data_IF_660854324849
#
_entry.id   IF_660854324849
#
_cell.length_a   1.000
_cell.length_b   1.000
_cell.length_c   1.000
_cell.angle_alpha   90.00
_cell.angle_beta   90.00
_cell.angle_gamma   90.00
#
_symmetry.space_group_name_H-M   'P 1'
#
loop_
_entity.id
_entity.type
_entity.pdbx_description
1 polymer ?
#
# COMPACT_ATOMS: atom_id res chain seq x y z
N UNK A 1 -16.14 -28.99 -0.89
CA UNK A 1 -17.49 -29.64 -1.37
C UNK A 1 -18.13 -29.56 0.07
N UNK A 2 -18.63 -28.31 0.48
CA UNK A 2 -19.38 -28.19 1.67
C UNK A 2 -20.68 -27.59 2.08
N UNK A 3 -21.60 -28.27 1.97
CA UNK A 3 -22.94 -27.99 1.85
C UNK A 3 -22.91 -26.85 3.03
N UNK A 4 -23.70 -25.41 2.86
CA UNK A 4 -24.53 -24.68 4.02
C UNK A 4 -26.11 -24.97 4.05
N UNK A 5 -26.49 -25.25 5.00
CA UNK A 5 -28.44 -25.53 5.51
C UNK A 5 -28.75 -24.08 5.61
N UNK A 6 -29.59 -23.55 5.39
CA UNK A 6 -30.39 -22.37 5.25
C UNK A 6 -31.97 -22.97 6.09
N UNK A 7 -31.92 -22.14 7.55
CA UNK A 7 -32.81 -22.59 8.49
C UNK A 7 -34.16 -21.27 7.82
N UNK A 8 -35.19 -22.45 7.93
CA UNK A 8 -37.15 -21.91 7.17
C UNK A 8 -37.72 -21.50 8.83
N UNK A 9 -38.37 -20.25 8.23
CA UNK A 9 -39.75 -19.66 9.29
C UNK A 9 -40.73 -19.97 7.69
N UNK A 10 -41.61 -20.45 7.85
CA UNK A 10 -42.53 -20.40 6.84
C UNK A 10 -44.25 -19.67 7.76
N UNK A 11 -44.88 -19.30 7.29
CA UNK A 11 -46.29 -18.22 7.75
C UNK A 11 -47.31 -19.25 7.60
N UNK A 12 -47.57 -19.23 9.03
CA UNK A 12 -48.56 -20.44 9.01
C UNK A 12 -49.99 -19.79 8.66
N UNK A 13 -50.55 -20.99 8.08
CA UNK A 13 -52.38 -20.63 7.71
C UNK A 13 -53.15 -20.18 9.06
N UNK A 14 -54.03 -19.17 8.30
CA UNK A 14 -55.39 -19.00 9.03
C UNK A 14 -56.43 -19.27 8.19
N UNK A 15 -57.05 -19.83 8.71
CA UNK A 15 -58.49 -20.36 8.46
C UNK A 15 -59.69 -19.50 7.80
N UNK A 16 -60.33 -19.39 6.93
CA UNK A 16 -61.46 -18.89 7.08
C UNK A 16 -62.65 -19.34 6.97
N UNK A 17 -64.05 -18.63 7.61
CA UNK A 17 -64.83 -19.61 8.16
C UNK A 17 -66.14 -18.12 7.98
N UNK A 18 -66.88 -19.08 6.93
CA UNK A 18 -68.07 -17.72 6.75
C UNK A 18 -69.17 -18.55 7.18
N UNK A 19 -70.50 -18.29 6.65
CA UNK A 19 -71.76 -18.86 7.23
C UNK A 19 -72.18 -18.36 8.39
N UNK A 20 -73.89 -17.45 8.38
CA UNK A 20 -75.32 -17.50 7.68
C UNK A 20 -76.24 -16.82 8.43
N UNK A 21 -76.54 -16.20 8.10
CA UNK A 21 -77.79 -15.68 8.54
C UNK A 21 -79.36 -16.30 8.93
N UNK A 22 -79.77 -15.41 9.52
CA UNK A 22 -81.41 -15.39 10.18
C UNK A 22 -82.12 -14.35 9.89
N UNK A 23 -83.38 -13.74 9.73
CA UNK A 23 -83.84 -13.40 9.46
C UNK A 23 -85.37 -12.48 9.80
N UNK A 24 -85.76 -11.33 9.44
CA UNK A 24 -87.35 -10.78 9.28
C UNK A 24 -87.56 -9.70 10.83
N UNK A 25 -87.69 -8.74 10.27
CA UNK A 25 -88.90 -7.87 10.08
C UNK A 25 -89.29 -7.29 11.60
N UNK A 26 -89.30 -6.26 12.30
CA UNK A 26 -90.77 -5.41 12.40
C UNK A 26 -89.93 -3.81 12.44
N UNK A 27 -91.45 -2.63 12.21
CA UNK A 27 -91.05 -1.06 11.80
C UNK A 27 -91.66 -0.74 12.94
N UNK A 28 -91.44 0.64 13.17
CA UNK A 28 -91.56 1.56 14.26
C UNK A 28 -90.85 2.49 15.39
N UNK A 29 -90.41 3.67 14.85
CA UNK A 29 -90.88 4.54 15.88
C UNK A 29 -89.55 4.70 16.38
N UNK A 30 -88.62 6.02 16.56
CA UNK A 30 -88.31 6.84 17.16
C UNK A 30 -87.99 7.14 18.51
N UNK A 31 -86.96 6.76 19.42
CA UNK A 31 -86.74 7.54 20.35
C UNK A 31 -85.34 8.19 20.55
N UNK A 32 -85.16 9.49 20.52
CA UNK A 32 -84.19 10.21 20.40
C UNK A 32 -83.55 10.12 21.84
N UNK A 33 -82.14 9.34 21.50
CA UNK A 33 -80.99 9.24 22.54
C UNK A 33 -79.38 10.52 21.95
N UNK A 34 -79.63 11.39 22.86
CA UNK A 34 -78.56 12.56 22.30
C UNK A 34 -77.44 11.98 22.99
N UNK A 35 -76.70 11.43 22.02
CA UNK A 35 -75.33 10.81 22.14
C UNK A 35 -74.49 12.89 22.00
N UNK A 36 -74.25 13.26 23.55
CA UNK A 36 -73.15 13.80 23.40
C UNK A 36 -71.83 13.18 23.81
N UNK A 37 -71.03 12.61 22.38
CA UNK A 37 -70.00 12.20 22.36
C UNK A 37 -69.17 13.29 21.79
N UNK A 38 -67.95 14.24 22.47
CA UNK A 38 -67.22 15.26 21.81
C UNK A 38 -66.69 14.03 20.65
N UNK A 39 -66.95 14.54 19.97
CA UNK A 39 -65.81 13.91 18.62
C UNK A 39 -64.43 14.68 18.67
N UNK A 40 -63.75 14.10 19.05
CA UNK A 40 -62.40 14.89 19.34
C UNK A 40 -61.66 14.18 18.55
N UNK A 41 -61.31 15.11 17.11
CA UNK A 41 -61.50 14.69 15.91
C UNK A 41 -59.99 15.22 15.77
N UNK A 42 -59.30 13.71 16.44
CA UNK A 42 -57.96 13.10 16.52
C UNK A 42 -57.78 12.56 14.51
N UNK A 43 -56.83 13.47 14.33
CA UNK A 43 -56.05 13.31 12.77
C UNK A 43 -55.21 11.89 13.22
N UNK A 44 -55.20 11.31 11.60
CA UNK A 44 -55.22 10.18 11.36
C UNK A 44 -53.47 10.35 10.89
N UNK A 45 -52.85 9.14 11.12
CA UNK A 45 -51.74 8.86 10.80
C UNK A 45 -51.32 9.28 9.30
N UNK A 46 -52.32 8.99 8.07
CA UNK A 46 -51.41 9.75 6.78
C UNK A 46 -51.75 11.11 7.00
N UNK A 47 -52.78 11.54 7.49
CA UNK A 47 -52.54 13.42 7.48
C UNK A 47 -51.28 13.77 8.44
N UNK A 48 -50.90 12.83 9.70
CA UNK A 48 -49.72 13.27 10.35
C UNK A 48 -48.52 13.10 9.28
N UNK A 49 -48.37 12.28 8.31
CA UNK A 49 -47.57 12.30 7.27
C UNK A 49 -47.27 13.10 6.72
N UNK A 50 -48.90 13.58 5.38
CA UNK A 50 -48.81 14.47 5.06
C UNK A 50 -48.23 15.70 5.27
N UNK A 51 -48.39 16.39 6.49
CA UNK A 51 -48.18 17.43 7.35
C UNK A 51 -46.84 17.40 7.41
N UNK A 52 -45.99 16.79 7.66
CA UNK A 52 -44.44 16.37 7.76
C UNK A 52 -44.27 16.19 6.74
N UNK A 53 -44.63 15.99 5.77
CA UNK A 53 -43.90 15.71 4.36
C UNK A 53 -44.07 17.64 3.72
N UNK A 54 -45.15 18.16 4.12
CA UNK A 54 -45.29 19.91 3.62
C UNK A 54 -44.12 20.36 4.20
N UNK A 55 -43.47 20.17 5.66
CA UNK A 55 -42.77 20.85 5.64
C UNK A 55 -41.20 20.45 5.45
N UNK A 56 -40.91 19.29 5.11
CA UNK A 56 -39.69 18.93 4.51
C UNK A 56 -39.80 17.90 3.45
N UNK A 57 -39.28 17.86 2.46
CA UNK A 57 -38.96 16.84 1.03
C UNK A 57 -38.28 15.86 1.74
N UNK A 58 -38.92 14.37 1.09
CA UNK A 58 -37.86 13.42 1.27
C UNK A 58 -38.54 11.81 1.46
N UNK A 59 -38.24 11.24 1.98
CA UNK A 59 -38.43 9.59 1.99
C UNK A 59 -39.10 9.58 3.70
N UNK A 60 -40.37 9.05 4.05
CA UNK A 60 -40.93 8.87 5.24
C UNK A 60 -40.46 7.07 5.35
N UNK A 61 -39.42 7.10 6.59
CA UNK A 61 -38.95 5.67 6.71
C UNK A 61 -39.43 5.42 8.03
N UNK A 62 -39.72 6.02 8.87
CA UNK A 62 -40.60 5.59 10.25
C UNK A 62 -41.65 6.40 10.65
N UNK A 63 -42.65 6.12 11.43
CA UNK A 63 -43.91 6.47 11.85
C UNK A 63 -44.53 5.83 13.48
N UNK A 64 -44.23 6.58 14.11
CA UNK A 64 -44.99 6.30 16.00
C UNK A 64 -45.28 6.80 16.32
N UNK A 65 -46.93 6.57 16.86
CA UNK A 65 -47.77 6.92 17.92
C UNK A 65 -47.05 7.03 19.07
N UNK A 66 -46.60 8.12 19.58
CA UNK A 66 -46.48 8.20 20.96
C UNK A 66 -47.95 8.41 22.18
N UNK A 67 -48.62 7.65 22.98
CA UNK A 67 -49.44 7.79 23.51
C UNK A 67 -49.58 9.41 24.73
N UNK A 68 -48.54 8.81 25.32
CA UNK A 68 -48.37 9.80 26.42
C UNK A 68 -48.43 11.44 26.50
N UNK A 69 -47.83 11.35 25.10
CA UNK A 69 -47.81 12.97 24.31
C UNK A 69 -48.52 13.23 23.57
N UNK A 70 -49.49 12.17 22.65
CA UNK A 70 -50.65 12.08 22.06
C UNK A 70 -49.98 12.76 20.70
N UNK A 71 -48.72 12.74 20.14
CA UNK A 71 -48.20 12.84 18.94
C UNK A 71 -47.74 11.80 17.74
N UNK A 72 -47.67 11.81 16.87
CA UNK A 72 -46.99 11.16 15.52
C UNK A 72 -45.75 11.70 15.72
N UNK A 73 -44.63 10.68 15.89
CA UNK A 73 -43.31 11.11 15.93
C UNK A 73 -43.05 10.34 14.01
N UNK A 74 -42.65 11.42 13.27
CA UNK A 74 -42.35 11.70 11.88
C UNK A 74 -41.17 11.29 11.36
N UNK A 75 -40.67 10.02 11.05
CA UNK A 75 -39.04 10.16 10.81
C UNK A 75 -38.86 10.10 8.83
N UNK A 76 -38.53 11.42 8.16
CA UNK A 76 -38.34 11.33 7.13
C UNK A 76 -36.80 11.73 7.18
N UNK A 77 -36.89 10.77 5.84
CA UNK A 77 -34.85 10.96 5.61
C UNK A 77 -34.65 11.97 4.01
N UNK A 78 -34.12 12.72 4.00
CA UNK A 78 -33.57 13.75 2.95
C UNK A 78 -33.05 13.24 1.74
N UNK A 79 -32.94 13.92 0.69
CA UNK A 79 -32.56 13.84 -0.30
C UNK A 79 -30.67 13.78 -0.27
N UNK A 80 -30.43 14.50 0.75
CA UNK A 80 -28.98 14.34 1.29
C UNK A 80 -28.73 13.19 2.68
N UNK A 81 -29.34 12.45 2.47
CA UNK A 81 -29.43 11.22 3.68
C UNK A 81 -29.53 11.52 5.34
N UNK A 82 -30.14 12.85 5.16
CA UNK A 82 -30.33 13.10 6.78
C UNK A 82 -31.39 12.55 7.23
N UNK A 83 -31.56 13.49 8.70
CA UNK A 83 -32.85 12.66 9.26
C UNK A 83 -34.03 14.14 9.49
N UNK A 84 -35.03 14.21 9.14
CA UNK A 84 -35.64 15.11 9.74
C UNK A 84 -37.34 14.73 10.63
N UNK A 85 -36.77 14.25 12.31
CA UNK A 85 -38.11 14.19 12.90
C UNK A 85 -39.18 15.62 13.45
N UNK A 86 -40.16 15.03 12.96
CA UNK A 86 -41.31 16.00 12.93
C UNK A 86 -42.32 15.17 13.72
N UNK A 87 -42.71 15.70 14.84
CA UNK A 87 -43.71 15.27 16.22
C UNK A 87 -44.61 16.42 15.62
N UNK A 88 -45.97 15.56 14.97
CA UNK A 88 -47.06 16.15 14.69
C UNK A 88 -48.52 15.96 16.05
N UNK A 89 -48.94 16.64 16.77
CA UNK A 89 -50.08 16.45 17.57
C UNK A 89 -51.34 15.92 16.70
N UNK A 90 -51.50 14.67 17.80
CA UNK A 90 -52.59 13.69 16.91
C UNK A 90 -54.37 14.56 17.28
N UNK A 91 -54.41 15.21 18.03
CA UNK A 91 -55.50 15.90 18.27
C UNK A 91 -55.42 17.20 17.45
N UNK A 92 -54.73 18.14 16.96
CA UNK A 92 -54.54 19.37 16.43
C UNK A 92 -54.06 19.25 15.21
N UNK A 93 -53.07 18.21 14.59
CA UNK A 93 -52.57 18.27 13.48
C UNK A 93 -51.53 19.60 13.14
N UNK A 94 -51.39 20.17 14.66
CA UNK A 94 -50.11 21.08 15.09
C UNK A 94 -48.80 20.49 14.87
N UNK A 95 -47.02 20.94 14.21
CA UNK A 95 -46.42 20.31 14.11
C UNK A 95 -45.91 21.28 15.57
N UNK A 96 -45.39 20.22 16.53
CA UNK A 96 -45.10 20.57 18.07
C UNK A 96 -43.94 20.57 17.93
N UNK A 97 -43.11 20.11 17.38
CA UNK A 97 -41.57 19.71 17.37
C UNK A 97 -40.89 19.74 16.13
N UNK A 98 -39.55 20.12 15.78
CA UNK A 98 -39.10 19.66 14.42
C UNK A 98 -37.32 19.17 15.37
N UNK A 99 -36.70 18.17 14.64
CA UNK A 99 -35.33 17.79 15.07
C UNK A 99 -34.56 17.44 13.62
N UNK A 100 -33.57 18.19 13.51
CA UNK A 100 -32.46 17.63 12.46
C UNK A 100 -31.49 16.87 13.56
N UNK A 101 -31.03 15.78 12.08
CA UNK A 101 -30.52 15.03 12.63
C UNK A 101 -29.43 14.82 11.30
N UNK A 102 -28.22 15.23 11.54
CA UNK A 102 -27.07 15.56 10.30
C UNK A 102 -26.77 14.12 10.16
N UNK A 103 -25.94 14.01 8.88
CA UNK A 103 -24.93 12.64 8.61
C UNK A 103 -23.79 13.02 9.89
N UNK A 104 -23.27 12.73 10.03
CA UNK A 104 -21.68 12.55 10.45
C UNK A 104 -21.01 12.22 9.56
N UNK A 105 -19.72 13.46 9.19
CA UNK A 105 -18.62 13.50 8.12
C UNK A 105 -17.87 11.91 8.50
N UNK A 106 -16.69 11.72 7.55
CA UNK A 106 -16.10 10.58 8.05
C UNK A 106 -14.72 11.48 9.15
N UNK A 107 -14.18 12.83 9.09
CA UNK A 107 -13.85 12.94 9.99
C UNK A 107 -14.35 12.68 11.83
N UNK A 108 -15.52 13.48 11.94
CA UNK A 108 -16.33 12.58 13.02
C UNK A 108 -16.31 11.18 13.35
N UNK A 109 -16.49 10.88 12.24
CA UNK A 109 -16.19 8.87 12.54
C UNK A 109 -15.00 8.48 12.97
N UNK A 110 -13.90 9.11 12.37
CA UNK A 110 -12.58 8.72 12.51
C UNK A 110 -12.17 8.96 14.04
N UNK A 111 -12.55 10.38 14.27
CA UNK A 111 -12.49 10.73 16.20
C UNK A 111 -13.13 9.94 16.87
N UNK A 112 -14.62 9.67 16.65
CA UNK A 112 -15.43 8.53 17.47
C UNK A 112 -14.61 7.44 17.87
N UNK A 113 -14.30 6.80 16.35
CA UNK A 113 -13.58 5.72 16.72
C UNK A 113 -11.99 5.55 16.76
N UNK A 114 -11.20 6.56 17.18
CA UNK A 114 -9.87 6.96 17.57
C UNK A 114 -9.86 7.31 19.24
N UNK A 115 -10.94 7.49 19.66
CA UNK A 115 -11.40 7.50 21.31
C UNK A 115 -11.48 6.17 21.91
N UNK A 116 -11.96 5.29 21.35
CA UNK A 116 -12.28 3.90 21.96
C UNK A 116 -11.55 2.67 21.20
N UNK A 117 -10.31 3.12 20.17
CA UNK A 117 -9.66 2.57 19.76
C UNK A 117 -8.25 2.58 19.70
N UNK A 118 -7.27 2.17 20.01
CA UNK A 118 -6.01 2.41 20.11
C UNK A 118 -5.25 2.43 18.43
N UNK A 119 -5.85 1.55 17.48
CA UNK A 119 -5.15 1.62 16.62
C UNK A 119 -5.12 2.47 15.38
N UNK A 120 -4.42 2.19 14.67
CA UNK A 120 -4.58 3.55 13.13
C UNK A 120 -5.46 2.52 12.20
N UNK A 121 -6.20 3.61 12.00
CA UNK A 121 -7.36 3.46 10.90
C UNK A 121 -6.38 3.37 9.66
N UNK A 122 -6.90 2.57 9.00
CA UNK A 122 -6.40 1.92 7.80
C UNK A 122 -7.04 2.26 6.55
N UNK A 123 -8.79 2.26 6.83
CA UNK A 123 -9.64 2.60 5.81
C UNK A 123 -11.20 2.91 6.25
N UNK A 124 -11.82 4.22 5.40
CA UNK A 124 -13.58 4.47 5.86
C UNK A 124 -14.28 4.15 4.61
N UNK A 125 -15.19 3.73 4.50
CA UNK A 125 -16.13 3.34 3.39
C UNK A 125 -17.15 3.96 3.87
N UNK A 126 -17.91 4.44 3.29
CA UNK A 126 -19.42 5.32 3.49
C UNK A 126 -20.23 4.07 2.33
N UNK A 127 -21.66 3.82 3.07
CA UNK A 127 -22.59 2.62 2.38
C UNK A 127 -23.75 3.74 2.51
N UNK A 128 -24.18 4.37 1.76
CA UNK A 128 -25.12 5.46 1.05
C UNK A 128 -26.28 4.78 1.36
N UNK A 129 -26.63 3.28 1.53
CA UNK A 129 -27.79 2.83 1.04
C UNK A 129 -28.58 2.57 2.42
N UNK A 130 -27.30 1.76 3.15
CA UNK A 130 -27.51 1.85 4.87
C UNK A 130 -27.07 2.96 5.57
N UNK A 131 -26.26 3.93 5.30
CA UNK A 131 -26.21 5.19 5.35
C UNK A 131 -25.01 4.70 7.13
N UNK A 132 -24.19 3.74 6.57
CA UNK A 132 -23.05 3.32 7.75
C UNK A 132 -22.10 3.43 7.26
N UNK A 133 -20.79 3.64 7.99
CA UNK A 133 -19.25 4.05 7.69
C UNK A 133 -18.83 2.03 8.21
N UNK A 134 -17.95 1.56 7.08
CA UNK A 134 -17.05 0.63 7.38
C UNK A 134 -15.68 0.94 7.56
N UNK A 135 -14.94 0.78 8.74
CA UNK A 135 -13.79 0.75 9.08
C UNK A 135 -12.81 -0.20 8.94
N UNK A 136 -12.02 -0.32 8.82
CA UNK A 136 -10.71 -1.35 9.14
C UNK A 136 -9.65 -0.51 10.16
N UNK A 137 -9.34 -1.19 11.45
CA UNK A 137 -8.41 -0.40 12.55
C UNK A 137 -7.75 -1.16 12.65
N UNK A 138 -6.42 -1.24 12.60
CA UNK A 138 -5.11 -2.09 12.69
C UNK A 138 -4.79 -1.53 14.22
N UNK A 139 -4.70 -2.60 15.27
CA UNK A 139 -3.68 -1.92 16.69
C UNK A 139 -2.89 -3.64 16.71
N UNK A 140 -1.36 -3.34 16.42
CA UNK A 140 -0.53 -4.44 16.85
C UNK A 140 -1.08 -5.19 15.64
N UNK A 141 -1.00 -6.51 16.41
CA UNK A 141 -1.47 -7.96 15.57
C UNK A 141 -3.10 -8.27 15.29
N UNK A 142 -3.93 -7.14 15.44
CA UNK A 142 -5.33 -7.02 15.86
C UNK A 142 -5.88 -6.19 14.65
N UNK A 143 -6.30 -6.45 13.60
CA UNK A 143 -7.42 -5.80 12.67
C UNK A 143 -8.71 -5.94 13.26
N UNK A 144 -9.57 -4.60 13.10
CA UNK A 144 -10.50 -5.14 13.77
C UNK A 144 -11.42 -3.88 12.17
N UNK A 145 -12.62 -4.83 12.20
CA UNK A 145 -13.76 -4.32 10.94
C UNK A 145 -15.26 -3.97 11.49
N UNK A 146 -14.96 -2.77 11.50
CA UNK A 146 -16.17 -1.69 12.70
C UNK A 146 -17.10 -1.42 11.43
N UNK A 147 -18.56 -1.78 11.78
CA UNK A 147 -19.36 -0.60 11.01
C UNK A 147 -20.40 -0.06 12.58
N UNK A 148 -19.98 1.29 11.84
CA UNK A 148 -20.49 2.56 12.42
C UNK A 148 -21.44 3.62 11.92
N UNK A 149 -22.87 3.47 12.52
CA UNK A 149 -23.76 4.31 12.49
C UNK A 149 -23.63 5.56 12.29
N UNK A 150 -23.78 5.72 10.45
CA UNK A 150 -23.53 7.36 9.95
C UNK A 150 -24.16 8.44 10.75
N UNK A 151 -25.18 8.33 11.55
CA UNK A 151 -25.97 9.13 12.18
C UNK A 151 -25.62 9.71 13.89
N UNK A 152 -25.54 8.49 14.79
CA UNK A 152 -25.13 8.84 15.88
C UNK A 152 -23.25 8.22 16.33
N UNK A 153 -22.70 7.90 15.28
CA UNK A 153 -21.00 7.41 15.36
C UNK A 153 -20.71 6.50 16.15
N UNK A 154 -21.66 5.60 16.34
CA UNK A 154 -21.45 4.66 17.48
C UNK A 154 -20.81 3.29 16.41
N UNK A 155 -20.40 2.63 16.93
CA UNK A 155 -20.17 0.85 16.59
C UNK A 155 -21.35 0.18 17.01
N UNK A 156 -21.99 -0.43 15.96
CA UNK A 156 -22.69 -1.59 16.00
C UNK A 156 -22.47 -2.99 15.34
N UNK A 157 -21.55 -2.87 14.70
CA UNK A 157 -20.79 -4.51 14.52
C UNK A 157 -19.35 -4.08 14.63
N UNK A 158 -18.38 -4.96 15.33
CA UNK A 158 -17.18 -5.61 15.12
C UNK A 158 -17.05 -6.77 14.69
N UNK A 159 -15.86 -6.91 13.77
CA UNK A 159 -15.19 -8.57 13.74
C UNK A 159 -13.86 -8.23 13.73
N UNK A 160 -13.31 -9.25 14.84
CA UNK A 160 -11.54 -8.87 14.78
C UNK A 160 -11.12 -10.22 14.29
N UNK A 161 -10.09 -9.95 13.62
CA UNK A 161 -9.09 -10.91 12.84
C UNK A 161 -7.36 -10.42 13.70
N UNK A 162 -6.76 -11.70 13.93
CA UNK A 162 -5.63 -11.79 14.19
C UNK A 162 -4.60 -11.59 12.90
N UNK A 163 -3.68 -10.93 12.92
CA UNK A 163 -2.85 -10.64 11.75
C UNK A 163 -1.65 -11.39 11.90
N UNK A 164 -1.48 -12.02 10.77
CA UNK A 164 0.35 -12.22 10.93
C UNK A 164 1.27 -11.64 10.31
N UNK A 165 2.32 -11.95 11.14
CA UNK A 165 3.68 -10.95 10.79
C UNK A 165 3.61 -11.17 8.65
N UNK A 166 3.88 -9.74 7.97
CA UNK A 166 4.33 -9.82 6.79
C UNK A 166 5.78 -10.55 6.80
N UNK A 167 6.18 -11.32 5.84
CA UNK A 167 7.14 -11.85 5.57
C UNK A 167 8.38 -10.86 4.96
N UNK A 168 9.62 -11.12 5.36
CA UNK A 168 10.51 -10.00 4.51
C UNK A 168 10.48 -9.92 3.08
N UNK A 169 10.05 -10.79 2.45
CA UNK A 169 9.76 -10.95 0.56
C UNK A 169 8.87 -10.02 0.59
N UNK A 170 7.49 -9.80 1.40
CA UNK A 170 6.73 -9.08 1.02
C UNK A 170 6.82 -7.54 1.33
N UNK A 171 7.54 -7.08 2.49
CA UNK A 171 8.14 -5.82 2.78
C UNK A 171 8.76 -5.48 1.71
N UNK A 172 9.86 -5.82 1.28
CA UNK A 172 10.46 -5.47 0.24
C UNK A 172 9.70 -5.66 -0.92
N UNK A 173 8.93 -6.06 -1.34
CA UNK A 173 8.12 -5.39 -2.10
C UNK A 173 7.12 -4.80 -2.50
N UNK A 174 6.99 -4.43 -1.03
CA UNK A 174 6.68 -3.28 -0.80
C UNK A 174 6.91 -2.00 -1.03
N UNK A 175 8.42 -2.22 -0.03
CA UNK A 175 9.15 -0.94 -0.67
C UNK A 175 9.91 -0.59 -1.72
N UNK A 176 9.62 -1.55 -2.60
CA UNK A 176 10.57 -0.89 -3.92
C UNK A 176 9.64 -0.71 -4.73
N UNK A 177 8.09 -0.98 -4.38
CA UNK A 177 6.64 -0.28 -5.23
C UNK A 177 6.83 0.95 -4.98
N UNK A 178 7.00 1.20 -3.75
CA UNK A 178 6.90 2.87 -2.95
C UNK A 178 7.80 3.80 -3.64
N UNK A 179 9.12 3.01 -2.66
CA UNK A 179 10.57 3.77 -3.02
C UNK A 179 11.22 2.88 -3.79
N UNK A 180 11.61 3.65 -5.18
CA UNK A 180 12.51 3.33 -6.55
C UNK A 180 13.88 3.77 -5.63
N UNK A 181 14.57 2.46 -5.93
CA UNK A 181 15.88 2.60 -5.55
C UNK A 181 16.52 0.82 -4.42
N UNK A 182 17.75 0.81 -4.19
CA UNK A 182 18.21 -0.54 -3.34
C UNK A 182 17.46 -0.37 -1.70
N UNK A 183 17.31 -1.89 -2.03
CA UNK A 183 17.05 -2.09 -0.22
C UNK A 183 18.33 -2.54 0.15
N UNK A 184 18.94 -1.61 0.64
CA UNK A 184 20.43 -1.60 1.46
C UNK A 184 20.37 -2.85 2.90
N UNK A 185 19.55 -2.36 3.47
CA UNK A 185 19.06 -3.23 4.89
C UNK A 185 17.77 -3.07 5.02
N UNK A 186 17.37 -4.36 5.40
CA UNK A 186 15.96 -4.74 6.13
C UNK A 186 16.04 -5.01 7.40
N UNK A 187 15.71 -4.64 8.78
CA UNK A 187 15.24 -5.44 10.03
C UNK A 187 14.45 -5.00 10.59
N UNK A 188 13.97 -6.44 10.95
CA UNK A 188 12.99 -6.59 12.27
C UNK A 188 13.24 -6.21 13.50
N UNK A 189 12.27 -5.38 14.10
CA UNK A 189 12.33 -4.81 15.36
C UNK A 189 11.18 -5.26 16.03
N UNK A 190 11.45 -6.63 16.90
CA UNK A 190 9.99 -7.06 17.75
C UNK A 190 9.69 -6.34 18.65
N UNK A 191 10.37 -5.54 19.27
CA UNK A 191 9.49 -5.17 20.31
C UNK A 191 8.90 -3.85 20.00
N UNK A 192 8.88 -3.34 19.01
CA UNK A 192 7.55 -2.78 18.16
C UNK A 192 7.20 -2.92 17.08
N UNK A 193 7.01 -4.19 16.84
CA UNK A 193 6.61 -4.92 15.63
C UNK A 193 6.78 -4.24 14.35
N UNK A 194 7.76 -3.91 13.75
CA UNK A 194 8.20 -2.86 12.78
C UNK A 194 9.36 -3.20 12.14
N UNK A 195 9.12 -3.29 10.83
CA UNK A 195 10.30 -3.15 9.62
C UNK A 195 10.94 -1.91 9.85
N UNK A 196 12.46 -2.35 9.79
CA UNK A 196 13.09 -0.44 9.51
C UNK A 196 14.08 -0.65 8.25
N UNK A 197 13.70 -0.51 6.88
CA UNK A 197 14.42 -0.42 5.80
C UNK A 197 15.11 0.42 5.58
N UNK A 198 16.73 0.23 5.26
CA UNK A 198 17.55 0.97 4.80
C UNK A 198 17.42 1.22 3.28
N UNK A 199 17.47 2.47 2.53
CA UNK A 199 17.34 2.20 0.94
C UNK A 199 18.32 3.65 0.28
N UNK A 200 18.73 3.11 -0.64
CA UNK A 200 19.97 3.72 -1.00
C UNK A 200 19.28 4.25 -2.39
N UNK A 201 19.20 5.71 -2.72
CA UNK A 201 19.12 6.15 -4.07
C UNK A 201 19.73 7.27 -4.37
N UNK A 202 20.55 7.37 -5.06
CA UNK A 202 21.52 8.98 -5.72
C UNK A 202 22.24 9.46 -4.82
N UNK A 203 22.85 8.42 -3.84
CA UNK A 203 23.74 9.20 -2.16
C UNK A 203 22.87 9.79 -1.88
N UNK A 204 21.61 9.48 -1.69
CA UNK A 204 20.57 9.75 -0.37
C UNK A 204 20.20 8.50 0.20
N UNK A 205 20.54 8.14 1.36
CA UNK A 205 19.97 7.03 2.89
C UNK A 205 18.32 7.57 3.22
N UNK A 206 17.59 6.37 2.57
CA UNK A 206 16.40 6.72 3.29
C UNK A 206 16.31 5.96 4.29
N UNK A 207 15.77 6.18 5.52
CA UNK A 207 15.12 4.94 6.52
C UNK A 207 13.92 4.82 6.79
N UNK A 208 13.35 3.85 6.19
CA UNK A 208 11.84 3.88 6.47
C UNK A 208 11.05 2.56 7.36
N UNK A 209 10.65 3.10 8.28
CA UNK A 209 9.69 2.21 9.07
C UNK A 209 8.28 2.16 8.53
N UNK A 210 8.15 0.90 8.75
CA UNK A 210 7.07 0.13 7.89
C UNK A 210 6.25 -0.88 9.54
N UNK A 211 5.07 -0.63 9.44
CA UNK A 211 3.93 -1.58 10.20
C UNK A 211 4.58 -3.11 10.10
N UNK A 212 4.55 -4.42 10.48
CA UNK A 212 5.29 -5.68 10.22
C UNK A 212 3.85 -6.21 9.64
N UNK A 213 2.55 -5.74 10.22
CA UNK A 213 1.45 -6.46 9.83
C UNK A 213 0.91 -6.28 8.65
N UNK A 214 0.93 -4.87 8.71
CA UNK A 214 0.22 -4.10 7.49
C UNK A 214 1.36 -3.67 6.00
N UNK A 215 2.53 -3.66 6.34
CA UNK A 215 3.63 -2.91 5.66
C UNK A 215 3.32 -1.60 5.10
N UNK A 216 2.34 -0.68 5.82
CA UNK A 216 2.61 0.85 5.76
C UNK A 216 3.70 1.71 6.45
N UNK A 217 4.39 2.33 5.85
CA UNK A 217 4.82 3.49 6.31
C UNK A 217 4.55 4.02 7.32
N UNK A 218 5.26 3.93 8.40
CA UNK A 218 4.49 4.36 9.85
C UNK A 218 5.63 5.45 9.92
N UNK A 219 7.14 5.53 9.46
CA UNK A 219 7.80 6.84 9.42
C UNK A 219 9.05 6.76 8.31
N UNK A 220 9.86 7.98 7.78
CA UNK A 220 10.45 8.16 7.18
C UNK A 220 11.41 8.87 7.43
N UNK A 221 12.85 8.72 7.36
CA UNK A 221 13.61 9.78 7.62
C UNK A 221 14.39 9.68 5.95
N UNK A 222 15.40 10.70 5.83
CA UNK A 222 16.32 10.96 5.18
C UNK A 222 17.60 11.64 5.57
N UNK A 223 19.09 11.09 4.85
CA UNK A 223 20.22 11.41 4.91
C UNK A 223 21.17 11.95 4.12
N UNK A 224 21.70 12.40 3.66
CA UNK A 224 22.64 12.35 2.46
C UNK A 224 23.95 11.86 2.80
N UNK A 225 24.21 10.71 2.21
CA UNK A 225 25.26 9.56 2.25
C UNK A 225 26.86 9.49 1.33
N UNK A 226 27.89 9.90 1.72
CA UNK A 226 28.63 9.73 0.75
C UNK A 226 29.49 8.62 0.45
N UNK A 227 28.61 7.96 -0.82
CA UNK A 227 29.00 7.16 -1.75
C UNK A 227 30.26 6.95 -2.19
N UNK A 228 30.74 6.31 -2.17
CA UNK A 228 32.37 6.33 -2.59
C UNK A 228 32.41 6.22 -4.17
N UNK A 229 33.20 7.27 -4.50
CA UNK A 229 33.84 7.67 -6.05
C UNK A 229 34.55 6.23 -7.09
N UNK A 230 34.29 6.10 -8.54
CA UNK A 230 34.89 5.50 -8.96
C UNK A 230 36.48 5.22 -8.63
N UNK A 231 37.01 6.37 -8.29
CA UNK A 231 38.23 6.67 -7.93
C UNK A 231 38.78 6.21 -6.67
N UNK A 232 37.71 6.39 -5.35
CA UNK A 232 38.30 5.53 -4.12
C UNK A 232 38.39 4.36 -3.92
N UNK A 233 37.16 3.95 -4.67
CA UNK A 233 36.89 2.78 -5.01
C UNK A 233 38.57 1.54 -5.70
N UNK A 234 38.80 2.35 -6.62
CA UNK A 234 39.41 1.56 -7.86
C UNK A 234 40.98 2.35 -7.01
N UNK A 235 41.40 2.97 -5.10
CA UNK A 235 42.53 2.90 -4.84
C UNK A 235 42.37 2.16 -3.80
N UNK A 236 41.23 1.94 -2.99
CA UNK A 236 40.56 1.03 -2.18
C UNK A 236 40.92 -0.48 -3.00
N UNK A 237 40.73 -0.72 -3.92
CA UNK A 237 41.12 -2.10 -4.86
C UNK A 237 42.64 -2.20 -4.67
N UNK A 238 43.51 -1.10 -5.63
CA UNK A 238 45.29 -1.07 -5.58
C UNK A 238 45.36 -1.34 -4.29
N UNK A 239 45.32 -0.35 -3.46
CA UNK A 239 45.76 -0.58 -1.97
C UNK A 239 45.87 -2.28 -1.14
N UNK A 240 44.98 -2.66 -1.82
CA UNK A 240 44.90 -4.37 -1.20
C UNK A 240 45.54 -5.51 -2.73
N UNK A 241 45.29 -4.97 -3.91
CA UNK A 241 45.95 -5.87 -4.91
C UNK A 241 46.83 -4.95 -5.81
N UNK A 242 47.84 -4.63 -5.61
CA UNK A 242 48.85 -3.99 -6.53
C UNK A 242 48.86 -4.50 -8.14
N UNK A 243 48.90 -3.55 -9.09
CA UNK A 243 48.47 -4.33 -10.64
C UNK A 243 47.98 -2.84 -11.57
N UNK A 244 47.51 -3.65 -12.95
CA UNK A 244 46.76 -2.82 -13.85
C UNK A 244 45.16 -2.62 -13.74
N UNK A 245 44.75 -1.93 -13.41
CA UNK A 245 42.92 -1.57 -13.22
C UNK A 245 42.19 -1.62 -14.37
N UNK A 246 41.96 -3.14 -14.92
CA UNK A 246 41.33 -2.67 -16.13
C UNK A 246 39.63 -2.33 -16.36
N UNK A 247 39.02 -2.28 -14.79
CA UNK A 247 37.71 -1.63 -14.99
C UNK A 247 37.39 -1.51 -13.36
N UNK A 248 36.56 -0.46 -13.60
CA UNK A 248 35.69 0.33 -12.35
C UNK A 248 34.36 0.11 -13.02
N UNK A 249 33.49 -0.97 -12.01
CA UNK A 249 32.22 -0.53 -12.64
C UNK A 249 31.31 -0.36 -10.85
N UNK A 250 30.75 0.63 -11.34
CA UNK A 250 29.33 0.62 -10.32
C UNK A 250 27.43 -0.02 -10.40
N UNK A 251 27.54 -0.74 -9.73
CA UNK A 251 26.40 -1.25 -9.71
C UNK A 251 25.22 -0.52 -8.40
N UNK A 252 24.37 0.44 -9.25
CA UNK A 252 23.70 1.34 -8.46
C UNK A 252 22.44 0.33 -7.87
N UNK A 253 21.77 -1.20 -8.40
CA UNK A 253 20.73 -1.85 -7.90
C UNK A 253 21.51 -2.50 -6.62
N UNK A 254 22.75 -2.68 -6.52
CA UNK A 254 23.61 -3.53 -5.11
C UNK A 254 24.48 -2.57 -4.21
N UNK A 255 24.44 -1.30 -4.68
CA UNK A 255 25.54 0.12 -4.17
C UNK A 255 26.91 -0.91 -3.89
N UNK A 256 27.37 -1.30 -4.93
CA UNK A 256 28.52 -2.27 -5.30
C UNK A 256 29.86 -1.99 -5.97
N UNK A 257 30.86 -1.33 -5.83
CA UNK A 257 31.97 -1.56 -6.82
C UNK A 257 32.40 -3.13 -7.31
N UNK A 258 32.82 -3.17 -8.46
CA UNK A 258 33.35 -4.22 -8.84
C UNK A 258 34.78 -3.36 -9.63
N UNK A 259 36.07 -3.93 -9.47
CA UNK A 259 37.63 -3.50 -9.63
C UNK A 259 38.20 -4.74 -10.10
N UNK A 260 38.17 -4.63 -11.46
CA UNK A 260 39.35 -5.59 -12.09
C UNK A 260 40.86 -5.29 -11.94
N UNK A 261 41.41 -5.94 -11.73
CA UNK A 261 42.83 -5.54 -11.63
C UNK A 261 43.66 -6.87 -11.67
N UNK A 262 44.34 -6.73 -12.98
CA UNK A 262 45.67 -7.60 -13.58
C UNK A 262 46.83 -7.17 -13.03
N UNK A 263 47.06 -8.43 -12.55
CA UNK A 263 48.80 -8.88 -11.54
C UNK A 263 49.48 -9.66 -12.05
N UNK A 264 50.46 -9.77 -13.30
CA UNK A 264 51.11 -10.58 -14.50
C UNK A 264 49.92 -11.52 -14.96
N UNK A 265 49.86 -13.06 -14.78
CA UNK A 265 48.95 -13.38 -15.52
C UNK A 265 47.43 -13.92 -14.76
N UNK A 266 46.99 -13.06 -14.02
CA UNK A 266 45.68 -13.18 -13.40
C UNK A 266 45.02 -11.81 -12.82
N UNK A 267 44.04 -12.33 -12.79
CA UNK A 267 42.85 -11.06 -12.87
C UNK A 267 42.24 -11.04 -11.07
N UNK A 268 41.98 -10.14 -10.54
CA UNK A 268 41.64 -9.83 -9.48
C UNK A 268 40.23 -9.54 -9.68
N UNK A 269 39.48 -9.65 -9.59
CA UNK A 269 38.03 -8.87 -9.07
C UNK A 269 37.92 -8.58 -7.57
N UNK A 270 37.92 -7.85 -7.53
CA UNK A 270 37.87 -7.02 -5.97
C UNK A 270 35.94 -6.62 -6.21
N UNK A 271 35.16 -6.80 -5.03
CA UNK A 271 34.04 -6.05 -5.17
C UNK A 271 33.84 -5.31 -3.28
N UNK A 272 33.49 -4.34 -3.86
CA UNK A 272 33.69 -3.20 -2.72
C UNK A 272 32.14 -2.50 -2.06
N UNK A 273 31.82 -2.49 -1.34
CA UNK A 273 30.52 -1.66 -0.77
C UNK A 273 30.87 -0.70 -0.72
N UNK A 274 29.76 0.75 -1.56
CA UNK A 274 30.25 1.42 -1.62
C UNK A 274 29.67 2.41 -0.67
N UNK A 275 28.89 2.30 0.59
CA UNK A 275 28.66 3.07 1.25
C UNK A 275 29.79 2.80 2.53
N UNK A 276 30.30 1.58 3.04
CA UNK A 276 31.16 1.46 4.47
C UNK A 276 32.72 1.50 3.68
N UNK A 277 32.87 1.25 2.30
CA UNK A 277 34.02 0.71 1.53
C UNK A 277 34.80 -0.67 2.00
N UNK A 278 34.21 -1.37 2.75
CA UNK A 278 34.73 -2.55 3.04
C UNK A 278 34.74 -3.25 1.77
N UNK A 279 35.86 -4.03 1.60
CA UNK A 279 35.93 -5.02 0.62
C UNK A 279 35.03 -6.11 0.72
N UNK A 280 34.29 -6.80 0.39
CA UNK A 280 33.22 -7.68 0.77
C UNK A 280 33.60 -9.13 -0.64
N UNK A 281 33.89 -9.12 -1.64
CA UNK A 281 34.35 -10.36 -2.06
C UNK A 281 35.90 -10.05 -3.04
N UNK A 282 36.39 -11.14 -2.90
CA UNK A 282 37.71 -11.17 -3.83
C UNK A 282 37.59 -12.37 -4.80
N UNK A 283 37.70 -12.32 -5.83
CA UNK A 283 37.99 -12.91 -6.96
C UNK A 283 39.33 -13.36 -7.67
N UNK A 284 39.61 -14.45 -8.09
CA UNK A 284 40.97 -14.90 -8.80
C UNK A 284 40.88 -15.37 -9.45
N UNK A 285 40.82 -14.99 -11.07
CA UNK A 285 40.94 -15.92 -12.13
C UNK A 285 42.43 -16.16 -13.18
N UNK A 286 43.10 -17.11 -13.49
CA UNK A 286 44.41 -17.25 -14.02
C UNK A 286 44.16 -16.66 -15.78
N UNK A 287 44.25 -15.82 -16.35
CA UNK A 287 44.43 -15.03 -17.51
C UNK A 287 45.05 -16.22 -18.46
N UNK A 288 44.78 -16.63 -19.90
CA UNK A 288 45.58 -16.54 -21.02
C UNK A 288 45.74 -15.36 -21.40
N UNK A 289 47.34 -15.67 -22.08
CA UNK A 289 47.37 -14.76 -22.88
C UNK A 289 46.48 -14.09 -24.23
N UNK A 290 46.76 -12.85 -24.76
CA UNK A 290 45.84 -12.20 -26.13
C UNK A 290 46.34 -13.32 -26.91
N UNK A 291 45.13 -13.56 -28.16
CA UNK A 291 45.46 -14.30 -29.76
C UNK A 291 46.64 -13.56 -30.13
N UNK A 292 47.82 -14.32 -30.68
CA UNK A 292 48.31 -13.46 -31.97
C UNK A 292 47.20 -12.76 -33.20
N UNK A 293 46.11 -12.90 -33.41
CA UNK A 293 45.92 -12.15 -33.93
C UNK A 293 45.03 -10.61 -33.39
N UNK A 294 44.97 -11.12 -32.01
CA UNK A 294 44.57 -9.55 -31.14
C UNK A 294 45.32 -8.61 -31.10
N UNK A 295 46.45 -9.29 -31.12
CA UNK A 295 47.81 -8.35 -30.59
C UNK A 295 47.99 -7.98 -31.94
N UNK A 296 47.69 -9.01 -33.28
CA UNK A 296 48.07 -7.81 -34.64
C UNK A 296 46.99 -6.68 -34.33
N UNK A 297 46.24 -7.05 -34.64
CA UNK A 297 45.02 -6.22 -34.64
C UNK A 297 45.31 -5.00 -33.45
N UNK A 298 46.08 -4.90 -32.68
CA UNK A 298 46.34 -3.81 -31.55
C UNK A 298 47.65 -3.32 -31.80
N UNK A 299 48.55 -4.02 -32.65
CA UNK A 299 49.98 -3.44 -33.23
C UNK A 299 49.60 -2.37 -34.67
N UNK A 300 48.60 -2.84 -35.54
CA UNK A 300 48.27 -2.23 -36.76
C UNK A 300 47.21 -1.10 -36.38
N UNK A 301 46.86 -0.38 -35.07
CA UNK A 301 46.22 0.44 -34.70
C UNK A 301 47.09 1.19 -33.91
N UNK A 302 48.30 1.01 -33.56
CA UNK A 302 49.03 2.11 -33.10
C UNK A 302 49.74 2.45 -34.84
N UNK A 303 49.84 2.00 -35.94
CA UNK A 303 50.68 1.92 -36.74
C UNK A 303 50.31 1.36 -37.84
N UNK A 304 50.45 1.80 -38.95
CA UNK A 304 49.97 1.54 -40.16
C UNK A 304 51.74 0.70 -40.91
N UNK A 305 51.15 -0.23 -41.31
CA UNK A 305 52.31 -1.27 -42.06
C UNK A 305 51.99 -2.36 -42.03
N UNK A 306 52.75 -3.80 -42.46
CA UNK A 306 52.52 -4.92 -42.25
C UNK A 306 53.55 -5.51 -41.02
N UNK A 307 52.81 -6.42 -40.04
CA UNK A 307 53.08 -7.16 -39.20
C UNK A 307 54.02 -8.38 -40.16
N UNK A 308 54.84 -8.25 -39.64
CA UNK A 308 55.71 -9.22 -40.59
C UNK A 308 56.58 -10.49 -39.33
N UNK A 309 56.91 -10.15 -37.76
CA UNK A 309 56.65 -11.19 -36.96
C UNK A 309 55.92 -11.08 -35.33
N UNK A 310 55.33 -11.78 -34.85
CA UNK A 310 54.87 -11.56 -33.21
C UNK A 310 55.38 -12.73 -32.79
N UNK A 311 56.10 -12.64 -31.59
CA UNK A 311 56.61 -13.11 -30.76
C UNK A 311 56.31 -12.50 -29.67
N UNK A 312 56.06 -14.23 -28.65
CA UNK A 312 55.84 -13.78 -27.08
C UNK A 312 56.79 -14.45 -26.62
N UNK A 313 57.36 -13.32 -25.54
CA UNK A 313 58.21 -13.63 -24.80
C UNK A 313 58.01 -13.42 -23.14
N UNK A 314 58.89 -13.97 -22.65
CA UNK A 314 58.70 -13.50 -20.75
C UNK A 314 60.02 -12.67 -20.40
N UNK A 315 59.95 -12.28 -19.89
CA UNK A 315 61.24 -11.12 -19.44
C UNK A 315 61.09 -10.60 -18.20
N UNK A 316 61.72 -10.99 -17.06
CA UNK A 316 61.51 -10.66 -15.81
C UNK A 316 60.18 -10.97 -14.89
N UNK A 317 59.42 -12.17 -15.50
CA UNK A 317 57.91 -12.74 -15.10
C UNK A 317 57.43 -11.58 -15.85
N UNK A 318 57.36 -10.84 -16.80
CA UNK A 318 56.15 -9.95 -17.59
C UNK A 318 56.28 -10.78 -18.88
N UNK A 319 55.02 -11.37 -19.29
CA UNK A 319 55.02 -12.34 -20.63
C UNK A 319 54.33 -10.77 -21.37
N UNK A 320 55.09 -10.69 -22.49
CA UNK A 320 55.04 -10.00 -23.65
C UNK A 320 54.93 -10.31 -24.88
N UNK A 321 54.28 -9.74 -25.93
CA UNK A 321 54.15 -9.81 -27.21
C UNK A 321 54.99 -8.76 -27.91
N UNK A 322 56.35 -9.32 -28.54
CA UNK A 322 57.01 -8.86 -29.61
C UNK A 322 56.46 -8.53 -30.96
N UNK A 323 56.44 -7.25 -31.32
CA UNK A 323 55.24 -7.20 -32.67
C UNK A 323 56.63 -6.25 -33.61
N UNK A 324 56.44 -6.64 -34.50
CA UNK A 324 57.51 -6.34 -35.69
C UNK A 324 56.87 -5.97 -36.87
N UNK A 325 57.05 -4.77 -37.34
CA UNK A 325 55.88 -4.07 -37.96
C UNK A 325 57.07 -3.36 -39.50
N UNK A 326 56.86 -3.15 -40.88
CA UNK A 326 57.46 -2.91 -41.65
C UNK A 326 56.51 -2.32 -43.19
N UNK A 327 57.35 -1.13 -42.86
CA UNK A 327 56.44 0.10 -43.72
C UNK A 327 57.65 0.40 -44.87
N UNK A 328 57.38 0.23 -46.14
CA UNK A 328 58.51 0.61 -47.47
C UNK A 328 59.96 0.03 -46.65
N UNK A 329 61.10 0.97 -46.33
CA UNK A 329 61.98 0.56 -45.73
C UNK A 329 62.41 0.82 -44.46
N UNK A 330 61.16 1.08 -43.43
CA UNK A 330 61.32 1.16 -42.12
C UNK A 330 61.19 -0.14 -41.42
N UNK A 331 61.92 -0.19 -40.17
CA UNK A 331 60.88 -1.32 -39.36
C UNK A 331 60.82 -0.96 -37.93
N UNK A 332 59.98 -1.04 -37.29
CA UNK A 332 59.89 -0.77 -36.17
C UNK A 332 59.30 -1.85 -35.16
N UNK A 333 59.59 -2.09 -33.53
CA UNK A 333 58.87 -3.32 -32.73
C UNK A 333 58.50 -2.16 -31.66
N UNK A 334 56.99 -2.78 -31.57
CA UNK A 334 56.26 -2.42 -30.36
C UNK A 334 56.17 -3.66 -29.41
N UNK A 335 56.12 -3.34 -28.08
CA UNK A 335 55.97 -4.16 -27.05
C UNK A 335 54.62 -4.67 -26.55
N UNK A 336 53.54 -5.59 -26.44
CA UNK A 336 52.85 -5.51 -25.48
C UNK A 336 52.37 -6.39 -24.50
N UNK A 337 52.00 -5.60 -23.52
CA UNK A 337 51.70 -6.86 -22.57
C UNK A 337 50.72 -7.85 -22.67
N UNK A 338 50.76 -9.31 -22.52
CA UNK A 338 50.40 -10.29 -22.88
C UNK A 338 48.67 -10.70 -22.36
N UNK A 339 48.37 -9.94 -21.52
CA UNK A 339 47.05 -9.83 -20.59
C UNK A 339 46.39 -8.94 -20.78
N UNK A 340 46.96 -7.88 -20.75
CA UNK A 340 46.50 -6.63 -21.03
C UNK A 340 46.28 -5.63 -22.15
N UNK A 341 46.72 -5.89 -23.33
CA UNK A 341 47.34 -5.60 -24.45
C UNK A 341 47.97 -4.15 -24.10
N UNK A 342 47.96 -3.79 -23.58
CA UNK A 342 48.65 -2.34 -23.39
C UNK A 342 50.10 -2.29 -23.69
N UNK A 343 50.88 -1.44 -25.00
CA UNK A 343 51.93 -1.09 -24.96
C UNK A 343 52.99 -0.85 -23.85
N UNK A 344 54.31 -1.48 -24.23
CA UNK A 344 54.95 -1.64 -22.89
C UNK A 344 56.12 -0.92 -23.34
N UNK A 345 56.82 0.26 -22.26
CA UNK A 345 57.94 1.09 -22.89
C UNK A 345 59.22 0.69 -22.70
#
# INVERSE_FOLDING_TARGET
MIKWAKVLSTPALGTAIAFSSITTSHAAEMKTAKAETTEHVSISQAQAKGIALQDCKGTVTSTEFKQESSVYVITIVTNNLEQRIVEVSASTGKVVKKQEVKLWTQNQVKESVSKQYKGAIQSITFNKETREYTLTVVDGKVEYTLTVDGLTGKVIHENKKELQLMSEQKIKEAIVKQYSGYVYSLEFKESASQYVAVILKNSTQYTVTLDAFTGKVVNTSQQEVKVLTRQDAKDLALATYAGKVKIVEYDQNAAIFTVKIIKDNTEYTVTIDAVSGEITHVKQDKLQPLTENAVKDLALKHQEGKVEHIELITENSITVYVVTLVSGSKQQTLKFDAYTGQECS
#
